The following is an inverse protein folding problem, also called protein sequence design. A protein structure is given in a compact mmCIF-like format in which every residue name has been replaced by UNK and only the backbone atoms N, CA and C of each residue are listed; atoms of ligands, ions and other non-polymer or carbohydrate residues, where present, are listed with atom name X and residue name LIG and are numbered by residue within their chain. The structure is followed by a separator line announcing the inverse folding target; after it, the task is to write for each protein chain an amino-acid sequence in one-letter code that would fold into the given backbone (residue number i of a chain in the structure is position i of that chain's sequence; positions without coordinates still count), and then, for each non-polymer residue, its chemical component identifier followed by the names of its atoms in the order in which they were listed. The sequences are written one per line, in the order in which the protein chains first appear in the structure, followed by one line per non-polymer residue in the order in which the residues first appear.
data_IF_454448066642
#
_entry.id   IF_454448066642
#
_cell.length_a   1.000
_cell.length_b   1.000
_cell.length_c   1.000
_cell.angle_alpha   90.00
_cell.angle_beta   90.00
_cell.angle_gamma   90.00
#
_symmetry.space_group_name_H-M   'P 1'
#
loop_
_entity.id
_entity.type
_entity.pdbx_description
1 polymer ?
#
# COMPACT_ATOMS: atom_id res chain seq x y z
N UNK A 1 -2.89 33.14 -51.46
CA UNK A 1 -2.83 33.46 -50.22
C UNK A 1 -4.17 32.11 -49.61
N UNK A 2 -3.64 31.34 -49.02
CA UNK A 2 -4.75 30.09 -48.15
C UNK A 2 -4.81 30.72 -46.57
N UNK A 3 -5.96 30.88 -46.53
CA UNK A 3 -6.67 31.05 -45.11
C UNK A 3 -6.33 29.88 -44.15
N UNK A 4 -5.41 29.65 -43.50
CA UNK A 4 -5.30 28.47 -42.14
C UNK A 4 -6.58 28.78 -42.02
N UNK A 5 -6.72 28.16 -41.65
CA UNK A 5 -8.36 26.85 -40.95
C UNK A 5 -7.87 27.00 -39.06
N UNK A 6 -8.18 27.82 -38.84
CA UNK A 6 -7.97 27.64 -37.14
C UNK A 6 -9.20 27.09 -36.73
N UNK A 7 -8.42 25.62 -36.29
CA UNK A 7 -9.37 24.42 -36.07
C UNK A 7 -9.19 24.79 -34.48
N UNK A 8 -10.20 25.73 -34.14
CA UNK A 8 -10.74 25.89 -32.77
C UNK A 8 -11.36 24.32 -32.81
N UNK A 9 -11.09 23.81 -31.71
CA UNK A 9 -11.29 22.22 -31.34
C UNK A 9 -11.84 23.07 -29.94
N UNK A 10 -12.85 22.79 -29.66
CA UNK A 10 -13.98 22.69 -28.31
C UNK A 10 -13.31 21.98 -27.78
N UNK A 11 -12.59 21.99 -26.39
CA UNK A 11 -12.80 20.71 -25.50
C UNK A 11 -13.23 20.82 -24.24
N UNK A 12 -13.80 20.01 -24.01
CA UNK A 12 -14.52 19.31 -22.86
C UNK A 12 -13.82 20.13 -21.85
N UNK A 13 -14.49 20.76 -21.46
CA UNK A 13 -14.08 21.67 -20.00
C UNK A 13 -13.45 20.83 -18.90
N UNK A 14 -14.33 19.80 -18.66
CA UNK A 14 -13.53 18.85 -17.66
C UNK A 14 -13.14 17.83 -18.37
N UNK A 15 -11.70 17.13 -18.32
CA UNK A 15 -10.84 15.81 -19.13
C UNK A 15 -11.28 14.74 -17.95
N UNK A 16 -12.50 13.80 -18.56
CA UNK A 16 -12.72 12.53 -17.87
C UNK A 16 -11.30 11.72 -17.51
N UNK A 17 -11.13 11.71 -18.53
CA UNK A 17 -9.55 10.44 -18.39
C UNK A 17 -8.36 11.21 -17.26
N UNK A 18 -8.88 12.17 -16.38
CA UNK A 18 -8.24 13.03 -15.51
C UNK A 18 -9.44 12.32 -13.74
N UNK A 19 -10.50 12.83 -14.40
CA UNK A 19 -11.61 12.39 -13.37
C UNK A 19 -11.16 10.69 -13.15
N UNK A 20 -11.36 10.25 -13.82
CA UNK A 20 -11.19 8.69 -13.64
C UNK A 20 -10.27 8.23 -12.93
N UNK A 21 -8.78 8.64 -13.39
CA UNK A 21 -7.49 8.71 -12.51
C UNK A 21 -8.02 9.01 -11.11
N UNK A 22 -8.03 9.75 -10.71
CA UNK A 22 -8.44 10.44 -9.30
C UNK A 22 -9.02 8.95 -8.65
N UNK A 23 -10.61 8.26 -9.13
CA UNK A 23 -11.08 8.08 -8.25
C UNK A 23 -10.36 6.40 -8.41
N UNK A 24 -9.78 5.93 -9.54
CA UNK A 24 -8.80 4.83 -9.15
C UNK A 24 -7.75 5.02 -8.45
N UNK A 25 -7.17 6.05 -7.92
CA UNK A 25 -6.34 6.89 -7.14
C UNK A 25 -7.26 6.58 -5.68
N UNK A 26 -8.39 7.09 -5.60
CA UNK A 26 -8.68 6.64 -4.19
C UNK A 26 -8.73 5.28 -4.06
N UNK A 27 -9.49 4.75 -4.80
CA UNK A 27 -9.84 3.02 -4.79
C UNK A 27 -8.37 2.36 -4.13
N UNK A 28 -7.67 2.35 -4.96
CA UNK A 28 -5.69 2.61 -4.65
C UNK A 28 -5.23 2.79 -2.87
N UNK A 29 -6.10 3.69 -2.52
CA UNK A 29 -5.52 4.69 -1.60
C UNK A 29 -6.72 4.12 -0.64
N UNK A 30 -7.74 3.57 -0.28
CA UNK A 30 -8.46 2.82 0.40
C UNK A 30 -8.29 0.92 0.18
N UNK A 31 -7.99 0.93 -0.44
CA UNK A 31 -6.77 -0.72 -0.71
C UNK A 31 -5.68 -0.69 0.07
N UNK A 32 -4.62 0.17 0.20
CA UNK A 32 -3.40 0.42 0.72
C UNK A 32 -3.71 1.09 2.51
N UNK A 33 -4.86 0.85 2.69
CA UNK A 33 -5.58 1.30 4.35
C UNK A 33 -4.92 3.26 4.35
N UNK A 34 -4.75 4.04 3.18
CA UNK A 34 -4.23 5.11 3.82
C UNK A 34 -4.76 6.00 4.69
N UNK A 35 -5.89 5.69 5.12
CA UNK A 35 -6.64 6.07 6.23
C UNK A 35 -6.47 6.10 7.44
N UNK A 36 -5.67 5.34 7.59
CA UNK A 36 -5.14 3.85 8.82
C UNK A 36 -3.21 4.55 9.07
N UNK A 37 -2.65 4.50 7.79
CA UNK A 37 -0.98 4.86 7.64
C UNK A 37 -0.82 5.65 7.21
N UNK A 38 -1.81 6.97 6.73
CA UNK A 38 -1.52 8.43 5.97
C UNK A 38 -2.73 8.96 6.40
N UNK A 39 -3.49 9.29 7.72
CA UNK A 39 -5.00 9.88 8.12
C UNK A 39 -4.53 11.06 7.68
N UNK A 40 -3.53 12.36 7.84
CA UNK A 40 -4.00 13.22 7.52
C UNK A 40 -3.89 13.60 5.83
N UNK A 41 -2.93 12.52 5.18
CA UNK A 41 -2.83 13.02 3.40
C UNK A 41 -4.09 12.23 3.21
N UNK A 42 -4.68 11.17 3.26
CA UNK A 42 -5.82 10.75 3.29
C UNK A 42 -7.01 11.47 3.06
N UNK A 43 -7.03 12.03 4.36
CA UNK A 43 -8.16 13.19 4.67
C UNK A 43 -8.20 14.36 3.91
N UNK A 44 -6.70 15.18 3.43
CA UNK A 44 -6.44 15.88 2.73
C UNK A 44 -6.81 15.89 1.04
N UNK A 45 -6.33 14.71 0.51
CA UNK A 45 -6.77 14.04 -0.68
C UNK A 45 -8.20 13.97 -1.03
N UNK A 46 -9.19 13.20 0.12
CA UNK A 46 -10.12 13.14 -0.05
C UNK A 46 -11.84 14.00 0.07
N UNK A 47 -10.93 15.36 0.90
CA UNK A 47 -11.49 16.00 0.80
C UNK A 47 -11.79 17.52 -0.28
N UNK A 48 -10.31 17.58 -0.80
CA UNK A 48 -9.80 18.38 -1.68
C UNK A 48 -10.89 17.35 -3.38
N UNK A 49 -10.98 15.81 -3.68
CA UNK A 49 -11.36 15.51 -4.09
C UNK A 49 -13.18 15.58 -4.24
N UNK A 50 -14.00 15.91 -3.33
CA UNK A 50 -15.23 15.96 -2.62
C UNK A 50 -15.19 17.43 -3.62
N UNK A 51 -14.52 18.11 -2.99
CA UNK A 51 -14.72 19.35 -3.68
C UNK A 51 -14.74 19.72 -5.46
N UNK A 52 -13.38 19.12 -5.74
CA UNK A 52 -13.62 18.94 -7.54
C UNK A 52 -14.49 18.08 -7.93
N UNK A 53 -14.70 17.05 -7.97
CA UNK A 53 -15.72 16.38 -8.05
C UNK A 53 -17.03 17.22 -8.16
N UNK A 54 -17.23 17.99 -7.13
CA UNK A 54 -18.84 18.63 -7.09
C UNK A 54 -18.66 19.81 -8.45
N UNK A 55 -17.35 20.45 -8.68
CA UNK A 55 -17.46 21.23 -9.55
C UNK A 55 -17.00 20.81 -10.88
N UNK A 56 -16.49 19.62 -11.24
CA UNK A 56 -16.43 19.09 -12.53
C UNK A 56 -17.50 18.39 -12.46
N UNK A 57 -18.61 17.98 -11.73
CA UNK A 57 -20.05 17.75 -12.07
C UNK A 57 -21.14 19.06 -12.42
N UNK A 58 -20.65 19.92 -12.39
CA UNK A 58 -21.45 21.31 -12.67
C UNK A 58 -21.14 21.57 -13.20
N UNK A 59 -19.58 21.44 -14.26
CA UNK A 59 -19.00 21.98 -15.92
C UNK A 59 -18.79 21.12 -16.58
N UNK A 60 -19.79 19.78 -16.39
CA UNK A 60 -19.72 18.46 -17.36
C UNK A 60 -20.20 18.62 -18.83
N UNK A 61 -21.24 19.75 -18.74
CA UNK A 61 -22.04 20.11 -20.21
C UNK A 61 -20.51 21.67 -20.74
N UNK A 62 -20.20 22.05 -19.85
CA UNK A 62 -19.91 23.79 -20.21
C UNK A 62 -18.43 23.51 -21.38
N UNK A 63 -18.58 24.03 -22.75
CA UNK A 63 -17.57 23.85 -23.50
C UNK A 63 -16.42 25.13 -23.42
N UNK A 64 -15.46 24.42 -23.19
CA UNK A 64 -14.60 25.69 -23.06
C UNK A 64 -13.38 25.79 -24.43
N UNK A 65 -13.09 26.96 -24.52
CA UNK A 65 -12.37 27.22 -25.90
C UNK A 65 -11.10 26.84 -25.54
N UNK A 66 -10.06 26.36 -26.05
CA UNK A 66 -8.15 25.82 -26.35
C UNK A 66 -7.42 26.63 -25.38
N UNK A 67 -7.95 28.13 -25.72
CA UNK A 67 -7.46 29.24 -24.92
C UNK A 67 -7.47 30.10 -23.52
N UNK A 68 -8.24 29.31 -23.54
CA UNK A 68 -8.81 30.18 -21.96
C UNK A 68 -8.47 28.86 -21.21
N UNK A 69 -7.56 29.62 -19.63
CA UNK A 69 -7.29 28.80 -18.43
C UNK A 69 -8.55 28.12 -17.83
N UNK A 70 -8.02 26.47 -17.85
CA UNK A 70 -8.68 25.69 -17.17
C UNK A 70 -8.13 25.33 -15.12
N UNK A 71 -8.80 26.11 -15.39
CA UNK A 71 -8.47 26.48 -13.56
C UNK A 71 -8.32 24.99 -12.79
N UNK A 72 -9.58 24.26 -13.24
CA UNK A 72 -10.38 22.90 -12.80
C UNK A 72 -9.33 21.45 -13.64
N UNK A 73 -9.35 21.96 -14.49
CA UNK A 73 -8.40 20.65 -14.75
C UNK A 73 -6.52 20.93 -14.46
N UNK A 74 -6.19 22.38 -13.92
CA UNK A 74 -5.31 22.36 -13.41
C UNK A 74 -4.99 21.46 -12.10
N UNK A 75 -6.39 22.13 -11.12
CA UNK A 75 -6.48 21.57 -9.86
C UNK A 75 -6.96 19.79 -10.03
N UNK A 76 -7.09 19.27 -11.03
CA UNK A 76 -7.48 17.84 -10.96
C UNK A 76 -6.48 17.23 -10.73
N UNK A 77 -5.39 17.59 -12.29
CA UNK A 77 -4.43 17.08 -12.38
C UNK A 77 -3.31 17.32 -11.15
N UNK A 78 -3.10 18.34 -10.31
CA UNK A 78 -2.71 18.79 -9.00
C UNK A 78 -2.80 17.72 -8.43
N UNK A 79 -4.11 17.37 -8.04
CA UNK A 79 -4.52 16.08 -6.81
C UNK A 79 -4.55 15.28 -7.68
N UNK A 80 -4.23 14.73 -9.04
CA UNK A 80 -3.78 13.69 -9.31
C UNK A 80 -2.45 13.09 -9.17
N UNK A 81 -1.67 14.07 -9.61
CA UNK A 81 -0.15 13.90 -8.84
C UNK A 81 -0.01 13.47 -7.86
N UNK A 82 -0.40 14.85 -6.83
CA UNK A 82 -0.66 14.36 -5.00
C UNK A 82 -0.58 12.90 -4.53
N UNK A 83 -1.77 12.39 -5.18
CA UNK A 83 -2.63 10.98 -4.74
C UNK A 83 -1.78 9.87 -5.06
N UNK A 84 -1.13 10.43 -6.61
CA UNK A 84 -0.30 9.19 -7.12
C UNK A 84 0.82 8.43 -6.29
N UNK A 85 1.67 10.20 -5.74
CA UNK A 85 2.92 10.17 -5.00
C UNK A 85 2.35 9.33 -3.97
N UNK A 86 1.55 9.56 -3.27
CA UNK A 86 0.91 9.10 -1.60
C UNK A 86 1.05 7.69 -1.72
N UNK A 87 0.00 7.32 -3.14
CA UNK A 87 -0.29 5.69 -3.56
C UNK A 87 1.11 5.03 -3.33
N UNK A 88 1.86 5.71 -4.23
CA UNK A 88 3.22 4.81 -4.87
C UNK A 88 4.29 5.17 -3.53
N UNK A 89 3.90 5.99 -2.39
CA UNK A 89 4.91 6.05 -1.40
C UNK A 89 4.68 4.75 -0.27
N UNK A 90 3.12 4.55 0.05
CA UNK A 90 2.48 3.55 0.55
C UNK A 90 2.79 2.17 0.15
N UNK A 91 2.97 1.88 -1.22
CA UNK A 91 3.02 0.82 -2.07
C UNK A 91 4.53 0.22 -1.93
N UNK A 92 5.46 1.37 -1.52
CA UNK A 92 6.63 0.47 -1.46
C UNK A 92 6.89 0.44 0.20
N UNK A 93 6.58 1.38 1.08
CA UNK A 93 6.48 0.73 2.47
C UNK A 93 5.97 -0.50 2.89
N UNK A 94 4.17 -0.54 2.32
CA UNK A 94 3.92 -2.24 2.36
C UNK A 94 4.70 -3.07 1.87
N UNK A 95 5.24 -2.88 0.62
CA UNK A 95 6.34 -4.33 0.17
C UNK A 95 7.56 -3.88 0.91
N UNK A 96 8.21 -3.01 1.37
CA UNK A 96 8.96 -3.43 2.34
C UNK A 96 8.99 -3.98 3.44
N UNK A 97 7.89 -4.12 4.26
CA UNK A 97 7.35 -4.69 5.34
C UNK A 97 7.24 -6.21 4.76
N UNK A 98 6.82 -6.12 3.92
CA UNK A 98 6.58 -7.56 3.20
C UNK A 98 7.46 -7.99 3.23
N UNK A 99 8.69 -7.64 2.00
CA UNK A 99 9.60 -8.42 1.85
C UNK A 99 10.68 -8.83 3.61
N UNK A 100 10.80 -7.96 4.20
CA UNK A 100 11.31 -7.99 5.47
C UNK A 100 10.23 -9.23 6.71
N UNK A 101 9.40 -9.11 6.56
CA UNK A 101 8.43 -10.49 7.35
C UNK A 101 8.90 -11.29 6.69
N UNK A 102 8.88 -11.27 5.03
CA UNK A 102 9.49 -12.98 4.47
C UNK A 102 10.71 -13.28 4.87
N UNK A 103 11.72 -12.34 4.89
CA UNK A 103 13.06 -12.02 5.26
C UNK A 103 12.77 -13.28 6.73
N UNK A 104 12.33 -12.55 7.50
CA UNK A 104 12.72 -13.25 8.92
C UNK A 104 11.97 -14.25 9.19
N UNK A 105 10.47 -14.91 8.54
CA UNK A 105 9.94 -16.32 8.59
C UNK A 105 10.98 -17.25 8.44
N UNK A 106 11.76 -16.82 7.25
CA UNK A 106 12.64 -17.53 6.60
C UNK A 106 13.78 -18.07 7.19
N UNK A 107 14.36 -16.78 8.42
CA UNK A 107 15.33 -17.12 9.30
C UNK A 107 15.35 -17.75 10.65
N UNK A 108 14.13 -17.41 11.09
CA UNK A 108 13.55 -17.92 12.13
C UNK A 108 13.20 -20.02 11.64
N UNK A 109 12.53 -20.24 10.70
CA UNK A 109 12.48 -21.80 10.57
C UNK A 109 13.58 -22.14 9.98
N UNK A 110 14.66 -21.78 9.41
CA UNK A 110 16.10 -22.27 9.36
C UNK A 110 16.76 -22.18 10.35
N UNK A 111 16.47 -21.34 11.23
CA UNK A 111 17.51 -21.37 12.43
C UNK A 111 16.90 -22.36 13.65
N UNK A 112 15.49 -22.87 13.45
CA UNK A 112 14.71 -23.82 14.34
C UNK A 112 15.17 -25.30 13.46
N UNK A 113 15.06 -25.49 12.53
CA UNK A 113 15.49 -26.77 11.32
C UNK A 113 17.16 -27.25 12.57
N UNK A 114 18.02 -26.17 11.92
CA UNK A 114 18.95 -26.62 12.38
C UNK A 114 19.17 -26.99 13.64
N UNK A 115 18.54 -26.31 14.39
CA UNK A 115 18.66 -26.99 15.83
C UNK A 115 17.70 -28.66 16.19
N UNK A 116 16.39 -28.73 15.52
CA UNK A 116 16.25 -29.75 15.15
C UNK A 116 17.17 -30.98 15.29
N UNK A 117 17.87 -30.80 13.87
CA UNK A 117 18.89 -31.10 14.07
C UNK A 117 20.37 -31.94 14.70
N UNK A 118 20.14 -30.57 15.41
CA UNK A 118 21.45 -30.90 16.70
C UNK A 118 20.99 -31.78 17.79
N UNK A 119 19.88 -31.38 17.91
CA UNK A 119 19.24 -31.67 18.87
C UNK A 119 19.29 -33.47 19.04
N UNK A 120 18.58 -33.73 17.66
CA UNK A 120 18.17 -35.17 17.26
C UNK A 120 19.97 -35.90 17.26
N UNK A 121 20.88 -35.24 17.44
CA UNK A 121 22.53 -35.84 17.52
C UNK A 121 23.01 -36.08 18.80
N UNK A 122 22.42 -35.30 19.95
CA UNK A 122 22.56 -35.28 20.98
C UNK A 122 21.27 -35.93 21.85
N UNK A 123 21.01 -37.50 21.80
CA UNK A 123 20.56 -37.87 22.88
C UNK A 123 20.48 -37.70 24.03
N UNK A 124 20.13 -36.29 24.68
CA UNK A 124 19.92 -36.49 26.26
C UNK A 124 18.76 -36.12 26.66
N UNK A 125 17.97 -36.83 27.38
CA UNK A 125 16.37 -37.03 27.20
C UNK A 125 16.09 -36.25 28.59
N UNK A 126 15.09 -35.30 28.41
CA UNK A 126 14.59 -34.21 29.68
C UNK A 126 14.54 -33.35 30.10
N UNK A 127 14.38 -32.06 28.92
CA UNK A 127 13.89 -30.87 29.46
C UNK A 127 13.13 -29.85 28.66
N UNK A 128 13.06 -29.78 27.49
CA UNK A 128 12.37 -28.65 26.11
C UNK A 128 11.50 -29.53 25.70
N UNK A 129 10.54 -30.10 26.46
CA UNK A 129 9.29 -30.44 25.31
C UNK A 129 8.26 -29.51 25.18
N UNK A 130 8.17 -28.39 25.83
CA UNK A 130 6.98 -27.53 25.71
C UNK A 130 7.21 -26.10 25.10
N UNK A 131 8.90 -25.52 24.65
CA UNK A 131 8.81 -24.29 24.14
C UNK A 131 8.75 -24.79 22.88
N UNK A 132 9.42 -25.92 22.05
CA UNK A 132 9.08 -26.07 20.60
C UNK A 132 7.81 -25.77 19.87
N UNK A 133 7.39 -26.30 21.12
CA UNK A 133 5.52 -26.11 20.67
C UNK A 133 5.28 -24.49 20.71
N UNK A 134 5.56 -23.80 21.33
CA UNK A 134 5.36 -21.97 21.63
C UNK A 134 5.88 -21.78 20.39
N UNK A 135 7.27 -22.17 19.81
CA UNK A 135 7.47 -21.62 18.82
C UNK A 135 7.25 -22.10 17.56
N UNK A 136 6.97 -23.27 17.45
CA UNK A 136 5.99 -23.53 16.23
C UNK A 136 4.97 -23.21 16.17
N UNK A 137 4.17 -22.96 16.95
CA UNK A 137 2.81 -21.97 17.15
C UNK A 137 3.40 -20.33 16.55
N UNK A 138 3.90 -20.03 17.18
CA UNK A 138 4.45 -18.24 16.56
C UNK A 138 4.84 -18.10 15.36
N UNK A 139 5.43 -19.16 14.49
CA UNK A 139 5.67 -19.40 12.99
C UNK A 139 4.40 -19.78 12.25
N UNK A 140 3.42 -20.39 12.93
CA UNK A 140 2.28 -20.75 12.17
C UNK A 140 1.42 -19.34 12.04
N UNK A 141 1.58 -18.75 12.98
CA UNK A 141 0.55 -17.36 13.22
C UNK A 141 1.25 -15.91 12.67
N UNK A 142 2.86 -16.16 12.40
CA UNK A 142 3.54 -15.30 11.40
C UNK A 142 3.03 -15.47 10.06
N UNK A 143 3.02 -16.86 9.63
CA UNK A 143 2.93 -17.40 8.34
C UNK A 143 1.03 -16.54 7.84
N UNK A 144 0.12 -17.22 8.87
CA UNK A 144 -1.49 -16.54 9.43
C UNK A 144 -1.40 -15.44 8.75
N UNK A 145 -0.76 -14.36 9.66
CA UNK A 145 -1.10 -13.12 9.55
C UNK A 145 -0.18 -12.38 7.88
N UNK A 146 0.57 -13.04 7.51
CA UNK A 146 1.59 -13.26 6.28
C UNK A 146 0.41 -13.03 5.21
N UNK A 147 -0.37 -14.30 5.39
CA UNK A 147 -1.41 -14.45 4.46
C UNK A 147 -2.42 -13.67 4.21
N UNK A 148 -2.91 -13.54 5.41
CA UNK A 148 -4.24 -11.79 5.16
C UNK A 148 -3.51 -10.79 5.30
N UNK A 149 -1.93 -10.43 4.59
CA UNK A 149 -1.59 -9.22 4.55
C UNK A 149 -1.18 -8.53 5.41
N UNK A 150 -1.16 -9.11 6.87
CA UNK A 150 -0.80 -8.68 7.99
C UNK A 150 0.74 -8.48 8.22
N UNK A 151 1.34 -7.60 7.16
CA UNK A 151 2.54 -7.94 7.51
C UNK A 151 3.50 -7.51 8.51
N UNK A 152 2.69 -6.47 9.67
CA UNK A 152 3.40 -6.08 11.13
C UNK A 152 3.42 -7.19 12.02
N UNK A 153 2.18 -7.82 11.91
CA UNK A 153 1.87 -8.99 12.59
C UNK A 153 2.41 -9.74 12.55
N UNK A 154 2.96 -10.34 11.12
CA UNK A 154 3.95 -11.63 10.58
C UNK A 154 5.02 -11.06 11.35
N UNK A 155 5.48 -10.09 11.23
CA UNK A 155 6.75 -9.65 11.71
C UNK A 155 6.65 -9.66 13.31
N UNK A 156 6.24 -9.08 13.84
CA UNK A 156 6.17 -9.12 15.62
C UNK A 156 6.37 -10.79 15.49
N UNK A 157 5.38 -11.84 15.29
CA UNK A 157 5.26 -12.88 15.88
C UNK A 157 6.67 -13.65 15.04
N UNK A 158 7.07 -13.30 14.11
CA UNK A 158 8.54 -14.03 13.57
C UNK A 158 10.16 -12.82 14.40
N UNK A 159 9.45 -12.17 15.15
CA UNK A 159 10.62 -12.09 16.05
C UNK A 159 10.31 -12.43 17.52
N UNK A 160 9.36 -12.56 17.91
CA UNK A 160 8.73 -13.30 19.14
C UNK A 160 9.63 -15.06 19.10
N UNK A 161 9.23 -15.42 17.83
CA UNK A 161 9.63 -16.80 17.42
C UNK A 161 11.53 -16.60 18.10
N UNK A 162 12.07 -15.77 16.96
CA UNK A 162 13.55 -15.46 17.27
C UNK A 162 14.24 -15.03 18.57
N UNK A 163 13.43 -14.83 18.87
CA UNK A 163 14.28 -14.67 20.63
C UNK A 163 13.89 -15.54 21.80
N UNK A 164 12.55 -16.46 21.14
CA UNK A 164 12.51 -17.74 21.97
C UNK A 164 13.39 -18.67 21.75
N UNK A 165 14.07 -19.03 20.04
CA UNK A 165 15.13 -19.55 19.82
C UNK A 165 16.60 -19.14 19.85
N UNK A 166 16.69 -17.63 20.73
CA UNK A 166 17.51 -17.15 21.28
C UNK A 166 17.67 -17.29 22.74
N UNK A 167 16.88 -17.80 23.42
CA UNK A 167 16.82 -18.31 24.89
C UNK A 167 16.94 -19.75 25.05
N UNK A 168 17.27 -20.66 24.02
CA UNK A 168 17.33 -21.72 24.59
C UNK A 168 19.06 -22.11 24.33
#
# INVERSE_FOLDING_TARGET
MALAGSVSGCVEAVPQDVVHAIEDIDRDLMELRAAELSPHEYAHFSQQWAVLKTQAQADEDVIRWTWEPNNLEVALRRLQEEGARTAARLTTERESIRRSAEEKIAQVENRLQTMSLRVSVVDNRFQSRQKPEEIELLIQQAHAHYEQGQYDRSLDASERAAQSLATE
#
